data_IF_300912348401
#
_entry.id   IF_300912348401
#
_cell.length_a   1.000
_cell.length_b   1.000
_cell.length_c   1.000
_cell.angle_alpha   90.00
_cell.angle_beta   90.00
_cell.angle_gamma   90.00
#
_symmetry.space_group_name_H-M   'P 1'
#
loop_
_entity.id
_entity.type
_entity.pdbx_description
1 polymer ?
#
# COMPACT_ATOMS: atom_id res chain seq x y z
N UNK A 1 -1.67 30.75 7.23
CA UNK A 1 -1.01 29.83 6.44
C UNK A 1 -0.30 29.14 6.81
N UNK A 2 -0.04 27.52 6.96
CA UNK A 2 1.14 26.86 7.25
C UNK A 2 2.38 27.19 5.98
N UNK A 3 3.58 28.01 6.70
CA UNK A 3 4.44 28.36 5.78
C UNK A 3 5.44 27.46 6.10
N UNK A 4 6.25 26.63 4.47
CA UNK A 4 7.30 25.41 5.24
C UNK A 4 8.69 26.49 5.06
N UNK A 5 9.72 25.67 5.96
CA UNK A 5 11.09 26.31 6.40
C UNK A 5 11.60 27.42 4.64
N UNK A 6 10.70 27.08 4.07
CA UNK A 6 11.51 27.75 2.66
C UNK A 6 10.34 28.84 2.03
N UNK A 7 9.23 29.23 2.99
CA UNK A 7 8.87 30.98 2.99
C UNK A 7 7.16 30.05 1.95
N UNK A 8 6.83 29.19 1.42
CA UNK A 8 6.12 28.90 0.68
C UNK A 8 4.97 28.49 0.63
N UNK A 9 3.60 28.88 0.57
CA UNK A 9 2.33 28.68 0.57
C UNK A 9 2.00 26.91 0.57
N UNK A 10 1.47 26.59 1.95
CA UNK A 10 0.85 25.28 1.39
C UNK A 10 -0.29 25.16 0.79
N UNK A 11 -0.30 24.78 -0.49
CA UNK A 11 -2.21 25.25 -1.16
C UNK A 11 -2.66 24.12 -1.38
N UNK A 12 -1.80 22.96 -2.21
CA UNK A 12 -1.96 21.97 -2.86
C UNK A 12 -2.33 20.79 -1.79
N UNK A 13 -3.54 19.60 -2.44
CA UNK A 13 -3.60 18.51 -1.30
C UNK A 13 -2.62 17.56 -1.75
N UNK A 14 -2.72 16.74 -0.08
CA UNK A 14 -1.86 15.94 -0.09
C UNK A 14 -1.80 14.97 -1.12
N UNK A 15 -0.67 14.60 -1.33
CA UNK A 15 -0.68 13.09 -2.78
C UNK A 15 -0.74 11.67 -1.97
N UNK A 16 -1.27 10.93 -2.41
CA UNK A 16 -1.82 9.60 -1.91
C UNK A 16 0.11 8.91 -1.14
N UNK A 17 1.09 9.06 -1.91
CA UNK A 17 2.36 8.97 -1.40
C UNK A 17 2.23 9.56 0.01
N UNK A 18 2.26 10.82 -0.12
CA UNK A 18 2.74 11.62 1.28
C UNK A 18 1.09 11.42 2.74
N UNK A 19 -0.04 10.77 2.20
CA UNK A 19 -0.91 10.06 2.47
C UNK A 19 -0.46 8.80 3.36
N UNK A 20 0.11 7.90 2.43
CA UNK A 20 0.39 6.74 3.09
C UNK A 20 1.81 6.92 3.94
N UNK A 21 2.80 7.75 3.91
CA UNK A 21 4.08 8.23 4.29
C UNK A 21 3.58 8.62 5.49
N UNK A 22 2.43 9.62 5.98
CA UNK A 22 1.66 10.31 7.06
C UNK A 22 1.54 8.62 8.26
N UNK A 23 0.83 7.74 6.96
CA UNK A 23 0.42 6.69 8.01
C UNK A 23 1.30 5.23 8.72
N UNK A 24 2.47 5.80 7.68
CA UNK A 24 3.51 4.56 8.21
C UNK A 24 4.40 5.33 9.12
N UNK A 25 4.30 7.04 9.95
CA UNK A 25 4.71 7.49 10.36
C UNK A 25 3.89 7.40 11.75
N UNK A 26 2.60 6.96 11.78
CA UNK A 26 1.72 6.54 12.98
C UNK A 26 0.92 7.86 12.82
N UNK A 27 0.89 8.94 11.99
CA UNK A 27 -0.14 10.07 11.96
C UNK A 27 -1.15 9.56 11.19
N UNK A 28 -2.50 9.66 11.55
CA UNK A 28 -3.52 9.06 11.36
C UNK A 28 -4.81 10.16 12.16
N UNK A 29 -5.84 10.34 11.41
CA UNK A 29 -6.76 11.44 12.30
C UNK A 29 -7.96 10.60 13.26
N UNK A 30 -7.71 11.35 14.27
CA UNK A 30 -8.31 10.23 15.65
C UNK A 30 -8.98 11.55 16.40
N UNK A 31 -10.43 11.32 16.40
CA UNK A 31 -10.98 12.29 17.70
C UNK A 31 -11.57 11.79 18.52
N UNK A 32 -10.82 12.09 19.68
CA UNK A 32 -11.63 12.17 21.20
C UNK A 32 -12.96 11.99 21.69
N UNK A 33 -13.28 13.05 21.23
CA UNK A 33 -14.71 13.21 21.45
C UNK A 33 -15.81 12.12 20.66
N UNK A 34 -14.85 11.65 19.59
CA UNK A 34 -16.02 10.25 18.70
C UNK A 34 -16.06 9.27 19.79
N UNK A 35 -14.60 8.87 20.01
CA UNK A 35 -14.38 7.42 20.99
C UNK A 35 -14.89 7.78 22.09
N UNK A 36 -14.76 9.20 22.92
CA UNK A 36 -15.63 8.86 24.44
C UNK A 36 -17.27 8.90 24.19
N UNK A 37 -17.78 9.36 23.07
CA UNK A 37 -19.62 9.29 22.59
C UNK A 37 -19.79 8.46 21.98
N UNK A 38 -19.02 7.48 21.71
CA UNK A 38 -19.68 6.11 21.03
C UNK A 38 -19.48 5.28 22.63
N UNK A 39 -18.13 5.26 23.73
CA UNK A 39 -18.32 4.33 24.54
C UNK A 39 -19.08 4.61 25.58
N UNK A 40 -19.89 5.97 25.97
CA UNK A 40 -20.85 6.08 26.90
C UNK A 40 -21.59 5.86 26.05
N UNK A 41 -22.06 6.66 24.54
CA UNK A 41 -23.54 5.71 24.34
C UNK A 41 -23.53 4.17 24.36
N UNK A 42 -22.10 3.07 23.91
CA UNK A 42 -22.38 1.98 24.39
C UNK A 42 -22.73 1.38 25.69
N UNK A 43 -22.58 2.32 26.28
CA UNK A 43 -22.96 1.83 27.94
C UNK A 43 -23.98 2.39 28.63
N UNK A 44 -24.80 3.43 27.86
CA UNK A 44 -25.94 4.28 28.21
C UNK A 44 -27.03 2.65 27.34
N UNK A 45 -26.77 2.42 26.21
CA UNK A 45 -27.42 1.23 25.42
C UNK A 45 -27.78 0.08 25.78
N UNK A 46 -26.26 -0.63 26.42
CA UNK A 46 -25.83 -1.50 27.43
C UNK A 46 -26.80 -1.56 28.59
N UNK A 47 -26.80 -0.28 29.53
CA UNK A 47 -27.62 -0.48 30.27
C UNK A 47 -28.81 -0.16 30.36
N UNK A 48 -29.54 0.35 29.26
CA UNK A 48 -30.75 0.35 28.80
C UNK A 48 -31.40 -1.21 28.58
N UNK A 49 -30.83 -1.95 27.93
CA UNK A 49 -30.62 -3.56 27.70
C UNK A 49 -30.27 -4.46 28.47
N UNK A 50 -29.60 -4.03 29.35
CA UNK A 50 -29.24 -5.31 30.19
C UNK A 50 -29.40 -4.95 31.59
N UNK A 51 -29.80 -3.64 31.68
CA UNK A 51 -29.88 -3.25 33.53
C UNK A 51 -30.87 -3.72 34.30
N UNK A 52 -32.03 -4.40 33.88
CA UNK A 52 -33.19 -5.31 34.88
C UNK A 52 -32.58 -6.45 35.02
N UNK A 53 -31.59 -7.40 33.73
CA UNK A 53 -30.61 -8.22 34.35
C UNK A 53 -29.59 -8.42 35.54
N UNK A 54 -29.21 -7.30 34.65
CA UNK A 54 -27.76 -6.87 35.93
C UNK A 54 -28.61 -6.34 37.51
N UNK A 55 -29.71 -5.76 37.57
CA UNK A 55 -30.11 -6.04 38.99
C UNK A 55 -30.67 -7.19 39.63
N UNK A 56 -31.47 -7.96 39.22
CA UNK A 56 -31.88 -8.86 39.12
C UNK A 56 -30.22 -9.85 39.71
N UNK A 57 -29.44 -9.95 38.73
CA UNK A 57 -27.65 -10.50 39.08
C UNK A 57 -27.01 -10.26 40.21
N UNK A 58 -27.25 -8.73 40.35
CA UNK A 58 -26.92 -8.56 42.24
C UNK A 58 -27.53 -8.79 42.91
N UNK A 59 -28.75 -8.55 42.63
CA UNK A 59 -29.69 -8.62 44.02
C UNK A 59 -29.40 -10.33 44.52
N UNK A 60 -29.60 -11.28 43.59
CA UNK A 60 -28.88 -12.53 43.55
C UNK A 60 -27.68 -12.78 44.39
N UNK A 61 -27.02 -12.19 43.66
CA UNK A 61 -25.00 -11.92 44.20
C UNK A 61 -25.70 -11.41 46.05
N UNK A 62 -25.91 -10.49 46.11
CA UNK A 62 -26.71 -9.83 47.32
C UNK A 62 -26.69 -11.07 48.27
N UNK A 63 -27.77 -11.76 47.95
CA UNK A 63 -28.79 -12.73 48.87
C UNK A 63 -27.51 -14.04 49.19
N UNK A 64 -26.86 -14.02 47.87
CA UNK A 64 -25.78 -15.53 47.70
C UNK A 64 -24.17 -14.64 48.72
N UNK A 65 -24.03 -13.77 48.84
CA UNK A 65 -23.36 -13.60 49.40
C UNK A 65 -23.69 -12.85 51.14
N UNK A 66 -24.65 -12.87 51.30
CA UNK A 66 -25.23 -12.65 52.87
C UNK A 66 -26.22 -13.77 53.18
N UNK A 67 -26.64 -15.09 52.29
CA UNK A 67 -26.93 -16.01 53.00
C UNK A 67 -25.84 -17.33 53.32
N UNK A 68 -24.57 -17.20 54.12
CA UNK A 68 -24.14 -18.49 54.77
C UNK A 68 -24.86 -19.41 55.03
N UNK A 69 -24.59 -20.73 54.04
CA UNK A 69 -24.80 -22.31 55.19
C UNK A 69 -23.90 -22.08 56.08
N UNK A 70 -24.28 -23.23 57.15
CA UNK A 70 -23.56 -23.05 58.49
C UNK A 70 -21.89 -23.89 57.73
N UNK A 71 -21.99 -24.62 56.33
CA UNK A 71 -21.35 -25.62 56.01
C UNK A 71 -20.08 -24.56 55.45
N UNK A 72 -20.49 -24.06 54.85
CA UNK A 72 -19.90 -22.64 53.95
C UNK A 72 -18.90 -21.85 54.82
N UNK A 73 -19.81 -21.60 56.42
CA UNK A 73 -19.24 -20.84 57.17
C UNK A 73 -18.12 -21.01 58.20
N UNK A 74 -18.21 -22.57 58.17
CA UNK A 74 -17.21 -22.97 58.98
C UNK A 74 -16.08 -23.99 58.26
N UNK A 75 -15.98 -24.30 57.05
CA UNK A 75 -15.53 -24.55 56.04
C UNK A 75 -14.42 -23.95 55.55
N UNK A 76 -12.87 -23.64 56.03
CA UNK A 76 -11.98 -22.68 55.33
C UNK A 76 -11.67 -23.21 54.07
N UNK A 77 -11.57 -24.64 53.82
CA UNK A 77 -11.85 -25.19 52.26
C UNK A 77 -12.85 -24.34 51.11
N UNK A 78 -13.95 -23.39 51.67
CA UNK A 78 -14.83 -23.26 51.18
C UNK A 78 -14.99 -21.94 50.68
N UNK A 79 -13.94 -21.26 51.09
CA UNK A 79 -14.18 -19.56 51.54
C UNK A 79 -13.41 -19.09 50.25
N UNK A 80 -12.65 -19.66 49.88
CA UNK A 80 -12.01 -19.32 48.05
C UNK A 80 -12.86 -19.33 47.19
N UNK A 81 -13.64 -20.79 46.85
CA UNK A 81 -14.09 -20.92 46.02
C UNK A 81 -15.48 -20.44 46.00
N UNK A 82 -15.83 -19.95 47.73
CA UNK A 82 -17.11 -19.19 46.83
C UNK A 82 -16.95 -17.79 46.81
N UNK A 83 -15.78 -17.22 47.19
CA UNK A 83 -15.59 -15.70 46.72
C UNK A 83 -15.08 -15.56 45.20
N UNK A 84 -14.50 -16.66 44.42
CA UNK A 84 -14.37 -16.83 43.38
C UNK A 84 -15.58 -17.26 42.71
N UNK A 85 -16.88 -18.25 42.89
CA UNK A 85 -18.23 -18.04 42.03
C UNK A 85 -18.84 -16.71 42.42
N UNK A 86 -18.78 -15.97 43.55
CA UNK A 86 -19.61 -14.16 43.79
C UNK A 86 -18.42 -13.20 42.82
N UNK A 87 -17.56 -13.77 42.46
CA UNK A 87 -16.63 -12.77 41.93
C UNK A 87 -16.92 -12.57 40.20
N UNK A 88 -17.21 -13.65 40.05
CA UNK A 88 -17.81 -14.57 38.69
C UNK A 88 -18.95 -13.87 37.98
N UNK A 89 -20.14 -14.35 38.97
CA UNK A 89 -21.35 -13.94 39.22
C UNK A 89 -21.39 -12.63 38.93
N UNK A 90 -20.84 -11.41 39.47
CA UNK A 90 -20.64 -9.99 39.66
C UNK A 90 -19.45 -9.80 38.30
N UNK A 91 -19.10 -10.78 37.59
CA UNK A 91 -18.64 -10.12 36.15
C UNK A 91 -19.33 -10.61 34.99
N UNK A 92 -20.25 -11.87 35.65
CA UNK A 92 -20.99 -11.93 34.24
C UNK A 92 -22.44 -11.41 33.97
N UNK A 93 -22.70 -10.63 35.02
CA UNK A 93 -24.07 -9.77 35.44
C UNK A 93 -23.34 -8.20 34.93
N UNK A 94 -21.93 -8.00 34.55
CA UNK A 94 -21.74 -6.79 34.12
C UNK A 94 -21.46 -6.48 32.82
N UNK A 95 -20.64 -7.78 32.32
CA UNK A 95 -20.66 -8.45 31.13
C UNK A 95 -20.84 -7.87 29.87
N UNK A 96 -21.94 -7.22 29.86
CA UNK A 96 -22.70 -7.49 28.53
C UNK A 96 -22.63 -5.54 28.31
N UNK A 97 -22.09 -4.95 29.23
CA UNK A 97 -21.98 -3.54 29.52
C UNK A 97 -20.77 -3.19 29.00
N UNK A 98 -19.64 -4.03 29.75
CA UNK A 98 -18.22 -4.41 29.45
C UNK A 98 -17.81 -5.03 27.65
N UNK A 99 -18.52 -6.38 27.12
CA UNK A 99 -18.57 -6.28 26.08
C UNK A 99 -18.68 -4.77 24.77
N UNK A 100 -19.93 -4.43 24.76
CA UNK A 100 -20.51 -2.82 24.35
C UNK A 100 -19.49 -2.16 24.52
N UNK A 101 -18.76 -1.63 25.35
CA UNK A 101 -17.73 -0.78 25.83
C UNK A 101 -16.53 -0.86 25.40
N UNK A 102 -16.26 -2.26 25.44
CA UNK A 102 -15.11 -2.59 24.93
C UNK A 102 -15.33 -2.43 23.29
N UNK A 103 -15.98 -2.81 22.81
CA UNK A 103 -16.42 -2.68 21.29
C UNK A 103 -16.53 -1.56 20.95
N UNK A 104 -17.01 -1.01 21.18
CA UNK A 104 -17.01 0.59 20.77
C UNK A 104 -15.55 1.05 21.40
N UNK A 105 -14.82 1.21 21.94
CA UNK A 105 -13.71 1.63 22.26
C UNK A 105 -12.57 1.18 21.47
N UNK A 106 -13.00 -0.60 20.72
CA UNK A 106 -11.70 -1.09 19.56
C UNK A 106 -12.43 -0.21 18.31
N UNK A 107 -13.87 -0.28 17.79
CA UNK A 107 -14.47 0.48 16.61
C UNK A 107 -14.80 1.53 16.33
N UNK A 108 -14.87 2.54 17.32
CA UNK A 108 -14.67 4.10 17.16
C UNK A 108 -12.99 4.47 16.42
N UNK A 109 -12.41 4.30 16.90
CA UNK A 109 -10.89 4.92 15.72
C UNK A 109 -11.13 4.23 14.45
N UNK A 110 -12.04 2.70 13.96
CA UNK A 110 -12.02 2.48 12.80
C UNK A 110 -13.27 3.49 11.82
N UNK A 111 -13.57 4.31 12.39
CA UNK A 111 -14.77 5.06 11.95
C UNK A 111 -13.77 6.18 10.66
N UNK A 112 -12.54 7.02 11.53
CA UNK A 112 -12.03 8.26 10.75
C UNK A 112 -10.70 7.44 10.35
N UNK A 113 -10.19 7.11 11.29
CA UNK A 113 -8.25 6.68 10.95
C UNK A 113 -8.00 5.36 10.45
N UNK A 114 -8.55 4.38 11.07
CA UNK A 114 -8.28 2.98 11.40
C UNK A 114 -7.55 2.61 12.30
N UNK A 115 -7.14 1.28 12.42
CA UNK A 115 -6.03 1.39 13.34
C UNK A 115 -4.39 1.17 12.62
N UNK A 116 -4.08 2.10 13.08
CA UNK A 116 -2.28 2.07 13.23
C UNK A 116 -1.32 1.69 13.91
N UNK A 117 -0.87 0.13 13.76
CA UNK A 117 0.29 0.20 14.87
C UNK A 117 1.15 0.31 14.15
N UNK A 118 2.18 2.13 14.22
CA UNK A 118 3.31 1.98 13.74
C UNK A 118 4.58 2.10 15.39
N UNK A 119 5.39 1.05 15.05
CA UNK A 119 6.79 1.13 15.70
C UNK A 119 6.97 2.23 15.95
N UNK A 120 7.52 3.07 15.08
CA UNK A 120 8.03 4.18 14.41
C UNK A 120 8.13 5.31 16.05
N UNK A 121 6.29 5.68 16.35
CA UNK A 121 5.95 6.15 17.01
C UNK A 121 6.15 5.30 18.97
N UNK A 122 6.83 4.46 19.06
CA UNK A 122 7.16 3.99 20.39
C UNK A 122 8.67 4.25 20.63
N UNK A 123 9.40 4.68 19.84
CA UNK A 123 10.47 5.76 19.94
C UNK A 123 10.68 6.19 20.89
N UNK A 124 11.14 6.82 22.09
CA UNK A 124 11.55 7.71 22.19
C UNK A 124 11.71 9.13 22.30
N UNK A 125 11.20 10.11 22.43
CA UNK A 125 11.33 11.21 21.98
C UNK A 125 11.18 11.93 22.91
N UNK A 126 12.58 12.13 23.54
CA UNK A 126 13.25 12.89 24.78
C UNK A 126 13.06 14.57 24.55
N UNK A 127 12.59 15.30 23.05
CA UNK A 127 12.31 16.73 23.30
C UNK A 127 11.66 17.00 23.30
N UNK A 128 10.36 16.12 23.58
CA UNK A 128 9.10 16.48 24.34
C UNK A 128 8.87 16.65 25.69
N UNK A 129 9.90 16.29 26.20
CA UNK A 129 10.37 16.09 27.79
C UNK A 129 10.48 17.66 27.86
N UNK A 130 10.56 18.70 27.42
CA UNK A 130 10.94 19.90 27.47
C UNK A 130 10.01 21.04 27.97
N UNK A 131 9.76 21.48 29.07
CA UNK A 131 8.62 21.69 29.58
C UNK A 131 7.93 23.35 28.95
N UNK A 132 9.32 23.80 28.37
CA UNK A 132 9.53 25.49 27.93
C UNK A 132 8.45 25.30 26.45
N UNK A 133 8.64 24.76 25.40
CA UNK A 133 7.81 24.57 24.34
C UNK A 133 6.72 24.37 25.14
N UNK A 134 6.48 23.76 25.87
CA UNK A 134 4.75 22.84 26.02
C UNK A 134 4.51 24.49 27.06
N UNK A 135 4.91 25.47 27.84
CA UNK A 135 4.06 26.67 28.41
C UNK A 135 3.70 27.36 27.07
N UNK A 136 4.46 27.51 25.99
CA UNK A 136 4.77 28.41 25.05
C UNK A 136 2.99 28.28 24.14
N UNK A 137 3.00 26.35 23.89
CA UNK A 137 1.54 26.42 23.45
C UNK A 137 0.50 26.49 24.05
N UNK A 138 0.28 26.35 25.66
CA UNK A 138 -0.77 26.65 26.13
C UNK A 138 -0.91 28.13 26.32
N UNK A 139 -0.41 29.03 25.70
CA UNK A 139 -0.35 30.50 26.03
C UNK A 139 -0.52 30.89 24.31
N UNK A 140 -0.45 30.10 23.31
CA UNK A 140 -0.69 30.25 22.23
C UNK A 140 -1.77 30.31 21.55
N UNK A 141 -2.15 31.21 20.26
CA UNK A 141 -3.56 31.22 19.41
C UNK A 141 -4.33 29.78 19.45
N UNK A 142 -3.64 28.37 19.37
CA UNK A 142 -3.89 27.07 19.14
C UNK A 142 -4.70 26.64 20.77
N UNK A 143 -3.75 27.09 21.66
CA UNK A 143 -4.51 26.83 23.23
C UNK A 143 -5.56 27.59 23.50
N UNK A 144 -5.66 29.22 22.97
CA UNK A 144 -7.01 29.87 23.40
C UNK A 144 -8.20 29.13 22.42
N UNK A 145 -7.96 28.66 21.10
CA UNK A 145 -9.04 27.94 20.54
C UNK A 145 -9.34 26.53 21.18
N UNK A 146 -8.46 26.28 21.36
CA UNK A 146 -8.63 24.21 22.68
C UNK A 146 -9.67 24.95 23.66
N UNK A 147 -9.63 25.78 24.34
CA UNK A 147 -10.12 26.41 25.46
C UNK A 147 -11.34 27.03 25.00
N UNK A 148 -11.31 27.66 24.15
CA UNK A 148 -12.58 28.06 23.72
C UNK A 148 -13.88 26.83 23.31
N UNK A 149 -13.19 25.71 22.78
CA UNK A 149 -13.87 24.71 22.03
C UNK A 149 -14.55 23.41 23.65
N UNK A 150 -13.44 23.41 24.41
CA UNK A 150 -14.00 22.95 25.51
C UNK A 150 -14.74 23.99 26.50
N UNK A 151 -14.59 24.70 26.78
CA UNK A 151 -15.91 25.77 26.93
C UNK A 151 -17.29 25.64 26.51
N UNK A 152 -17.11 25.78 25.47
CA UNK A 152 -18.52 25.21 24.29
C UNK A 152 -19.02 23.71 24.66
N UNK A 153 -18.27 22.83 24.91
CA UNK A 153 -18.93 21.53 25.09
C UNK A 153 -19.42 21.45 26.45
N UNK A 154 -18.43 22.46 27.83
CA UNK A 154 -18.98 22.17 28.91
C UNK A 154 -20.44 23.18 29.52
N UNK A 155 -20.94 23.94 28.43
CA UNK A 155 -21.80 24.92 28.47
C UNK A 155 -22.99 24.14 27.55
N UNK A 156 -22.64 23.24 26.66
CA UNK A 156 -23.70 22.33 25.59
C UNK A 156 -24.32 21.36 26.58
N UNK A 157 -23.22 20.85 27.29
CA UNK A 157 -23.84 19.65 28.35
C UNK A 157 -24.30 20.04 29.23
N UNK A 158 -23.83 21.18 30.31
CA UNK A 158 -24.60 22.15 30.90
C UNK A 158 -25.77 22.42 30.64
N UNK A 159 -26.02 22.63 29.76
CA UNK A 159 -27.54 23.34 29.44
C UNK A 159 -28.38 22.40 29.07
N UNK A 160 -28.00 20.84 28.26
CA UNK A 160 -29.01 19.89 28.20
C UNK A 160 -29.19 19.21 30.09
N UNK A 161 -28.02 19.35 30.33
CA UNK A 161 -28.42 19.15 32.00
C UNK A 161 -29.39 19.75 32.61
N UNK A 162 -29.38 21.30 32.83
CA UNK A 162 -30.48 22.00 33.15
C UNK A 162 -31.88 21.62 32.84
N UNK A 163 -31.82 21.78 31.84
CA UNK A 163 -32.87 21.84 30.77
C UNK A 163 -33.79 20.37 31.10
N UNK A 164 -33.23 19.04 30.79
CA UNK A 164 -33.10 17.57 31.47
C UNK A 164 -33.64 17.83 33.16
N UNK A 165 -33.08 18.68 34.15
CA UNK A 165 -33.05 18.50 35.23
C UNK A 165 -34.93 19.63 35.79
N UNK A 166 -34.99 20.46 35.28
CA UNK A 166 -35.90 21.35 35.21
C UNK A 166 -37.30 20.46 34.49
N UNK A 167 -37.28 19.91 33.52
CA UNK A 167 -38.32 19.00 32.90
C UNK A 167 -38.77 18.27 33.59
N UNK A 168 -37.92 17.27 34.57
CA UNK A 168 -38.38 16.02 35.30
C UNK A 168 -38.38 16.60 37.08
N UNK A 169 -38.12 17.96 37.17
CA UNK A 169 -38.04 18.39 38.34
C UNK A 169 -39.33 17.65 39.04
N UNK A 170 -41.08 17.55 38.74
CA UNK A 170 -41.73 17.96 39.69
C UNK A 170 -41.87 16.06 39.69
N UNK A 171 -41.28 15.30 38.79
CA UNK A 171 -41.46 14.25 38.98
C UNK A 171 -39.93 13.72 40.07
N UNK A 172 -38.98 14.22 40.21
CA UNK A 172 -38.32 13.88 41.17
C UNK A 172 -38.58 14.30 42.30
N UNK A 173 -39.25 15.47 42.53
CA UNK A 173 -39.93 15.75 43.55
C UNK A 173 -41.28 14.79 44.14
N UNK A 174 -41.79 13.84 43.23
CA UNK A 174 -42.82 13.14 43.75
C UNK A 174 -42.47 11.89 44.23
N UNK A 175 -40.95 11.45 43.77
CA UNK A 175 -40.48 10.02 44.29
C UNK A 175 -40.77 9.96 45.70
N UNK A 176 -40.50 11.06 46.66
CA UNK A 176 -41.10 10.81 47.86
C UNK A 176 -41.92 10.25 48.64
N UNK A 177 -42.96 10.23 47.58
CA UNK A 177 -44.28 10.03 47.81
C UNK A 177 -44.92 8.63 47.24
N UNK A 178 -43.95 8.19 46.94
CA UNK A 178 -44.10 6.80 46.26
C UNK A 178 -44.01 5.55 46.55
N UNK A 179 -44.74 4.76 46.54
CA UNK A 179 -44.20 3.09 47.46
C UNK A 179 -42.48 2.83 46.73
N UNK A 180 -41.79 2.39 47.84
CA UNK A 180 -40.42 2.11 47.35
C UNK A 180 -40.00 1.77 46.27
N UNK A 181 -40.83 0.60 46.11
CA UNK A 181 -40.09 -0.36 44.44
C UNK A 181 -40.95 0.17 43.26
N UNK A 182 -41.95 1.48 43.10
CA UNK A 182 -42.39 2.08 42.25
C UNK A 182 -41.17 3.31 42.01
N UNK A 183 -40.78 4.29 43.55
CA UNK A 183 -40.17 5.09 43.68
C UNK A 183 -38.36 4.89 43.20
N UNK A 184 -38.40 3.54 43.04
CA UNK A 184 -36.82 3.06 42.30
C UNK A 184 -36.84 2.64 41.21
N UNK A 185 -38.02 2.39 40.31
CA UNK A 185 -37.84 2.54 38.93
C UNK A 185 -38.44 3.32 38.45
N UNK A 186 -39.20 4.57 38.73
CA UNK A 186 -38.76 5.91 38.47
C UNK A 186 -37.70 6.33 38.60
N UNK A 187 -37.35 6.84 39.47
CA UNK A 187 -35.63 6.99 39.83
C UNK A 187 -34.72 6.16 38.89
N UNK A 188 -34.80 5.18 38.38
CA UNK A 188 -33.89 4.46 37.01
C UNK A 188 -33.96 5.33 35.88
N UNK A 189 -35.06 5.24 35.30
CA UNK A 189 -36.35 5.73 34.43
C UNK A 189 -35.09 7.35 33.96
N UNK A 190 -35.59 8.58 35.17
CA UNK A 190 -35.16 9.29 35.33
C UNK A 190 -33.59 9.49 34.94
N UNK A 191 -32.58 8.61 35.72
CA UNK A 191 -31.69 8.62 35.14
C UNK A 191 -31.05 8.10 34.32
N UNK A 192 -32.11 6.89 33.96
CA UNK A 192 -31.82 6.29 32.46
C UNK A 192 -31.73 7.26 31.50
N UNK A 193 -33.04 7.93 31.30
CA UNK A 193 -33.40 9.45 30.67
C UNK A 193 -32.10 10.61 30.57
N UNK A 194 -31.55 10.93 31.81
CA UNK A 194 -30.12 11.64 31.76
C UNK A 194 -29.45 10.97 31.31
N UNK A 195 -28.84 10.20 31.53
CA UNK A 195 -27.68 9.55 30.63
C UNK A 195 -27.68 9.16 29.26
N UNK A 196 -29.15 9.27 28.19
CA UNK A 196 -29.32 9.16 26.83
C UNK A 196 -29.17 10.53 26.42
N UNK A 197 -30.23 12.06 27.74
CA UNK A 197 -29.48 13.20 26.93
C UNK A 197 -28.34 13.29 26.93
N UNK A 198 -27.60 13.35 28.03
CA UNK A 198 -25.99 14.12 28.06
C UNK A 198 -25.41 12.96 27.57
N UNK A 199 -25.43 11.78 27.14
CA UNK A 199 -24.71 11.08 25.54
C UNK A 199 -25.21 11.44 24.58
N UNK A 200 -26.64 11.52 24.26
CA UNK A 200 -26.75 12.40 23.10
C UNK A 200 -26.24 13.98 23.29
N UNK A 201 -25.86 14.66 24.04
CA UNK A 201 -24.97 15.86 24.13
C UNK A 201 -23.43 15.29 23.26
N UNK A 202 -22.76 14.66 24.17
CA UNK A 202 -21.59 13.88 23.50
C UNK A 202 -21.74 13.72 22.29
N UNK A 203 -22.63 12.86 21.20
CA UNK A 203 -22.90 12.25 19.83
C UNK A 203 -22.91 13.51 19.46
N UNK A 204 -23.46 14.73 19.39
CA UNK A 204 -23.40 15.97 19.18
C UNK A 204 -22.36 16.61 18.69
N UNK A 205 -21.13 16.87 19.73
CA UNK A 205 -20.22 17.42 20.07
C UNK A 205 -19.08 16.43 19.12
N UNK A 206 -19.02 14.93 18.79
CA UNK A 206 -17.79 14.35 17.89
C UNK A 206 -19.13 14.38 16.97
N UNK A 207 -19.95 14.71 16.41
CA UNK A 207 -20.66 15.20 14.64
C UNK A 207 -19.56 16.32 14.39
N UNK A 208 -19.76 17.22 15.46
CA UNK A 208 -18.95 18.80 15.21
C UNK A 208 -17.46 18.51 14.83
N UNK A 209 -17.09 17.63 16.46
CA UNK A 209 -15.17 17.44 16.24
C UNK A 209 -14.48 16.19 14.88
N UNK A 210 -15.21 15.67 14.30
CA UNK A 210 -14.85 14.64 13.30
C UNK A 210 -14.42 15.33 12.22
N UNK A 211 -15.32 15.97 11.60
CA UNK A 211 -15.32 16.72 10.02
C UNK A 211 -14.08 17.85 10.16
N UNK A 212 -13.97 18.79 11.65
CA UNK A 212 -13.16 19.30 11.82
C UNK A 212 -11.69 18.82 12.17
N UNK A 213 -11.68 17.69 13.17
CA UNK A 213 -10.38 17.34 13.25
C UNK A 213 -9.78 16.02 11.46
N UNK A 214 -11.00 16.02 10.79
CA UNK A 214 -10.10 15.70 9.35
C UNK A 214 -10.14 16.74 8.87
N UNK A 215 -10.54 17.81 8.56
CA UNK A 215 -9.90 19.00 8.17
C UNK A 215 -8.87 19.47 8.30
N UNK A 216 -7.74 19.66 9.62
CA UNK A 216 -7.02 19.57 10.21
C UNK A 216 -5.71 18.80 10.11
N UNK A 217 -6.38 17.70 9.80
CA UNK A 217 -5.72 16.71 9.10
C UNK A 217 -5.19 16.92 7.97
N UNK A 218 -5.81 16.99 6.98
CA UNK A 218 -5.77 17.12 5.90
C UNK A 218 -4.64 18.21 5.31
N UNK A 219 -5.07 19.35 6.42
CA UNK A 219 -4.38 20.93 6.23
C UNK A 219 -2.92 20.90 7.00
N UNK A 220 -2.64 20.09 7.94
CA UNK A 220 -1.51 19.72 8.21
C UNK A 220 -1.05 18.95 7.27
N UNK A 221 -0.87 18.06 6.29
CA UNK A 221 -0.76 17.46 5.45
C UNK A 221 -0.46 18.05 3.89
N UNK A 222 -1.24 19.73 3.79
CA UNK A 222 -0.94 20.38 2.43
C UNK A 222 0.20 20.36 2.35
N UNK A 223 0.72 20.82 0.31
CA UNK A 223 1.87 20.23 0.27
C UNK A 223 1.99 21.84 -0.69
N UNK A 224 3.28 22.03 -1.01
CA UNK A 224 3.32 23.26 -1.64
C UNK A 224 3.35 22.64 -3.29
N UNK A 225 3.26 23.84 -4.33
CA UNK A 225 3.92 23.08 -5.86
C UNK A 225 4.94 22.70 -5.74
N UNK A 226 6.04 22.70 -5.48
CA UNK A 226 7.04 22.46 -5.88
C UNK A 226 7.36 21.00 -5.02
N UNK A 227 6.79 20.61 -3.93
CA UNK A 227 6.44 19.58 -3.29
C UNK A 227 6.11 18.56 -4.05
N UNK A 228 4.93 18.82 -4.76
CA UNK A 228 3.75 18.06 -5.52
C UNK A 228 4.82 17.41 -6.92
N UNK A 229 5.45 18.32 -7.64
CA UNK A 229 6.54 18.44 -8.57
C UNK A 229 7.87 17.27 -8.25
N UNK A 230 7.53 17.53 -7.50
CA UNK A 230 9.11 16.89 -6.78
C UNK A 230 8.99 15.36 -6.58
N UNK A 231 7.75 15.18 -6.05
CA UNK A 231 7.25 14.04 -5.49
C UNK A 231 6.94 12.99 -6.99
N UNK A 232 6.22 13.59 -8.15
CA UNK A 232 5.77 13.08 -9.13
C UNK A 232 7.05 12.74 -9.74
N UNK A 233 8.23 13.65 -10.00
CA UNK A 233 9.43 13.25 -10.53
C UNK A 233 10.10 12.09 -9.84
N UNK A 234 9.92 12.29 -8.32
CA UNK A 234 10.91 10.92 -7.74
C UNK A 234 9.82 9.79 -8.22
N UNK A 235 8.55 9.28 -7.80
CA UNK A 235 7.67 8.73 -7.98
C UNK A 235 7.85 8.37 -9.50
N UNK A 236 7.37 9.26 -10.34
CA UNK A 236 7.79 8.64 -11.69
C UNK A 236 9.08 8.48 -12.74
N UNK A 237 9.98 8.69 -11.65
CA UNK A 237 11.86 8.39 -12.17
C UNK A 237 11.46 9.21 -13.12
N UNK A 238 13.14 9.83 -13.20
CA UNK A 238 13.19 10.73 -14.20
C UNK A 238 13.69 10.40 -15.55
N UNK A 239 13.09 10.48 -16.66
CA UNK A 239 12.96 10.67 -18.37
C UNK A 239 14.36 9.94 -18.54
N UNK A 240 15.42 11.16 -18.05
CA UNK A 240 16.64 10.85 -18.55
C UNK A 240 17.01 9.10 -17.37
N UNK A 241 17.02 8.98 -16.44
CA UNK A 241 17.00 7.44 -16.09
C UNK A 241 16.28 6.60 -16.84
N UNK A 242 15.64 6.73 -17.01
CA UNK A 242 14.38 5.47 -18.03
C UNK A 242 15.09 5.61 -19.54
N UNK A 243 15.39 6.70 -19.73
CA UNK A 243 16.35 6.56 -20.73
C UNK A 243 18.12 6.40 -21.38
N UNK A 244 18.43 6.28 -20.25
CA UNK A 244 19.63 5.78 -19.86
C UNK A 244 19.97 4.16 -19.33
N UNK A 245 18.70 3.53 -18.93
CA UNK A 245 18.62 2.16 -18.80
C UNK A 245 18.33 1.60 -20.20
N UNK A 246 17.35 2.15 -20.92
CA UNK A 246 17.06 1.71 -22.49
C UNK A 246 18.17 1.76 -23.28
N UNK A 247 19.01 2.74 -23.10
CA UNK A 247 20.58 2.79 -23.73
C UNK A 247 21.21 1.78 -23.13
N UNK A 248 21.09 1.65 -21.97
CA UNK A 248 22.28 0.41 -21.35
C UNK A 248 21.89 -0.88 -21.70
N UNK A 249 20.20 -1.05 -22.01
CA UNK A 249 19.76 -2.76 -22.56
C UNK A 249 20.26 -2.81 -23.93
N UNK A 250 19.66 -1.76 -24.60
CA UNK A 250 20.62 -1.77 -26.07
C UNK A 250 22.09 -2.23 -26.33
N UNK A 251 22.52 -1.62 -25.44
CA UNK A 251 24.38 -1.64 -26.10
C UNK A 251 24.66 -3.10 -25.29
N UNK A 252 23.92 -3.72 -24.24
CA UNK A 252 24.13 -4.80 -23.82
C UNK A 252 23.62 -6.10 -24.86
N UNK A 253 22.64 -5.92 -25.35
CA UNK A 253 21.72 -6.86 -26.40
C UNK A 253 23.14 -6.46 -27.71
N UNK A 254 23.68 -5.62 -28.37
CA UNK A 254 24.30 -5.41 -29.21
C UNK A 254 25.39 -6.31 -28.95
N UNK A 255 26.20 -5.95 -27.52
CA UNK A 255 27.07 -7.00 -27.09
C UNK A 255 27.11 -8.00 -27.28
N UNK A 256 25.78 -8.50 -26.91
CA UNK A 256 26.00 -10.06 -26.60
C UNK A 256 25.37 -10.87 -28.05
N UNK A 257 25.16 -10.31 -28.96
CA UNK A 257 24.89 -10.41 -30.55
C UNK A 257 26.28 -10.35 -31.15
N UNK A 258 26.81 -9.45 -30.92
CA UNK A 258 28.43 -9.40 -31.65
C UNK A 258 28.86 -10.75 -30.83
N UNK A 259 29.05 -11.10 -29.73
CA UNK A 259 29.59 -12.31 -29.35
C UNK A 259 29.23 -13.90 -30.25
N UNK A 260 27.83 -13.98 -30.71
CA UNK A 260 27.61 -14.92 -31.30
C UNK A 260 28.19 -15.23 -32.71
N UNK A 261 28.97 -13.69 -33.38
CA UNK A 261 29.71 -14.00 -34.47
C UNK A 261 30.96 -14.97 -34.84
N UNK A 262 31.72 -14.85 -33.82
CA UNK A 262 32.56 -15.65 -33.83
C UNK A 262 32.23 -17.40 -34.07
N UNK A 263 30.94 -17.80 -33.52
CA UNK A 263 29.94 -19.11 -33.91
C UNK A 263 29.40 -19.13 -34.71
N UNK A 264 29.57 -17.85 -35.81
CA UNK A 264 28.44 -18.29 -37.00
C UNK A 264 29.55 -18.96 -38.35
N UNK A 265 28.69 -19.67 -39.25
CA UNK A 265 29.51 -20.27 -40.00
C UNK A 265 29.87 -19.87 -41.29
N UNK A 266 28.92 -18.21 -41.51
CA UNK A 266 29.09 -17.47 -42.83
C UNK A 266 28.41 -16.46 -42.38
N UNK A 267 29.09 -15.28 -42.50
CA UNK A 267 28.76 -14.13 -43.09
C UNK A 267 28.53 -13.73 -44.02
N UNK A 268 27.08 -12.98 -44.50
CA UNK A 268 26.57 -12.91 -45.68
C UNK A 268 26.49 -10.76 -45.83
N UNK A 269 26.92 -10.34 -46.83
CA UNK A 269 27.27 -9.41 -46.80
C UNK A 269 26.50 -8.44 -48.10
N UNK A 270 26.08 -7.29 -48.47
CA UNK A 270 26.47 -6.21 -48.82
C UNK A 270 27.36 -5.42 -48.21
N UNK A 271 28.26 -5.13 -49.04
CA UNK A 271 29.95 -4.36 -48.46
C UNK A 271 29.55 -3.10 -47.82
N UNK A 272 28.77 -2.20 -48.04
CA UNK A 272 28.92 -1.09 -47.22
C UNK A 272 27.89 -1.01 -46.38
N UNK A 273 26.59 -1.52 -46.95
CA UNK A 273 25.21 -1.31 -45.80
C UNK A 273 25.47 -2.51 -44.64
N UNK A 274 25.57 -3.99 -45.42
CA UNK A 274 24.56 -4.75 -43.98
C UNK A 274 25.40 -5.64 -44.01
N UNK A 275 25.47 -6.26 -42.92
CA UNK A 275 25.95 -7.79 -42.80
C UNK A 275 24.87 -8.82 -41.73
N UNK A 276 25.32 -9.92 -42.33
CA UNK A 276 24.43 -10.95 -41.46
C UNK A 276 25.06 -12.14 -41.20
N UNK A 277 25.12 -12.75 -39.61
CA UNK A 277 26.08 -14.01 -39.87
C UNK A 277 24.68 -15.15 -39.55
N UNK A 278 25.05 -15.82 -40.39
CA UNK A 278 24.32 -17.40 -40.16
C UNK A 278 25.01 -18.57 -39.34
N UNK A 279 24.34 -19.69 -38.44
CA UNK A 279 25.01 -20.26 -38.15
C UNK A 279 23.93 -21.63 -38.31
N UNK A 280 24.35 -22.88 -39.22
CA UNK A 280 24.02 -24.07 -39.03
C UNK A 280 24.44 -25.12 -38.56
N UNK A 281 23.87 -26.10 -37.91
CA UNK A 281 24.26 -26.97 -37.69
C UNK A 281 23.23 -28.56 -38.01
N UNK A 282 24.32 -29.04 -39.45
CA UNK A 282 23.00 -30.05 -39.81
C UNK A 282 22.22 -31.34 -38.45
N UNK A 283 23.48 -31.50 -37.75
CA UNK A 283 22.38 -32.49 -36.98
C UNK A 283 21.35 -32.06 -36.10
N UNK A 284 21.30 -30.72 -35.75
CA UNK A 284 20.16 -29.84 -34.69
C UNK A 284 19.54 -28.95 -35.23
N UNK A 285 19.37 -28.45 -36.60
CA UNK A 285 18.94 -27.26 -36.59
C UNK A 285 18.16 -27.77 -38.28
N UNK A 286 16.87 -27.51 -37.95
CA UNK A 286 15.82 -27.69 -39.63
C UNK A 286 16.27 -26.36 -40.59
N UNK A 287 16.75 -25.33 -39.61
CA UNK A 287 17.40 -24.06 -41.24
C UNK A 287 18.39 -23.63 -40.42
N UNK A 288 18.78 -22.81 -41.61
CA UNK A 288 20.01 -21.51 -40.97
C UNK A 288 19.40 -21.05 -39.83
N UNK A 289 19.93 -20.06 -38.90
CA UNK A 289 19.25 -19.29 -38.03
C UNK A 289 20.12 -17.69 -37.88
N UNK A 290 19.62 -16.34 -38.10
CA UNK A 290 20.40 -15.28 -38.14
C UNK A 290 20.86 -14.86 -36.81
N UNK A 291 22.28 -15.53 -36.16
CA UNK A 291 22.83 -15.20 -35.02
C UNK A 291 23.04 -13.92 -35.05
N UNK A 292 23.73 -12.96 -36.08
CA UNK A 292 23.72 -11.84 -35.70
C UNK A 292 23.86 -10.83 -37.09
N UNK A 293 22.98 -9.36 -37.08
CA UNK A 293 22.58 -8.83 -38.11
C UNK A 293 23.11 -7.05 -37.92
N UNK A 294 23.51 -6.52 -39.09
CA UNK A 294 24.07 -5.17 -38.84
C UNK A 294 23.83 -4.31 -39.72
N UNK A 295 23.64 -3.20 -39.31
CA UNK A 295 23.57 -2.13 -40.95
C UNK A 295 25.05 -1.12 -40.70
N UNK A 296 25.58 -0.53 -41.30
CA UNK A 296 26.63 0.60 -41.35
C UNK A 296 27.49 0.52 -40.52
N UNK A 297 28.03 0.91 -39.31
CA UNK A 297 28.82 0.47 -38.39
C UNK A 297 28.70 -0.45 -37.69
N UNK A 298 27.65 -0.83 -37.08
CA UNK A 298 27.07 -2.69 -37.11
C UNK A 298 27.79 -3.56 -37.91
N UNK A 299 27.14 -3.13 -39.19
CA UNK A 299 27.69 -4.42 -39.91
C UNK A 299 29.34 -4.32 -40.56
N UNK A 300 30.04 -3.02 -40.10
CA UNK A 300 31.63 -3.12 -40.35
C UNK A 300 32.11 -3.89 -39.27
N UNK A 301 31.45 -3.73 -37.79
CA UNK A 301 32.15 -4.53 -36.78
C UNK A 301 31.91 -6.36 -36.52
N UNK A 302 30.65 -6.34 -37.32
CA UNK A 302 30.35 -7.93 -37.94
C UNK A 302 31.15 -8.48 -38.41
N UNK A 303 32.09 -7.69 -39.79
CA UNK A 303 32.92 -8.02 -40.68
C UNK A 303 34.46 -8.71 -39.93
N UNK A 304 34.49 -7.26 -39.53
CA UNK A 304 35.97 -6.97 -38.33
C UNK A 304 35.93 -8.13 -37.72
N UNK A 305 35.01 -8.68 -36.38
CA UNK A 305 34.98 -10.00 -35.99
C UNK A 305 35.11 -11.18 -36.71
N UNK A 306 34.04 -11.12 -37.56
CA UNK A 306 34.40 -12.28 -38.52
C UNK A 306 35.87 -12.66 -38.87
N UNK A 307 36.16 -11.57 -39.55
CA UNK A 307 38.23 -11.77 -40.43
C UNK A 307 38.86 -12.31 -39.14
N UNK A 308 38.54 -11.28 -37.91
CA UNK A 308 39.56 -11.91 -36.75
C UNK A 308 39.17 -13.13 -36.44
N UNK A 309 37.92 -13.63 -36.59
CA UNK A 309 37.54 -15.43 -35.88
C UNK A 309 37.71 -16.11 -37.08
N UNK A 310 38.47 -15.87 -38.49
CA UNK A 310 38.38 -16.76 -39.68
C UNK A 310 36.93 -17.13 -39.95
N UNK A 311 36.12 -16.88 -39.48
CA UNK A 311 34.53 -16.66 -40.48
C UNK A 311 34.34 -16.23 -41.92
N UNK A 312 34.24 -17.10 -42.56
CA UNK A 312 33.78 -16.68 -44.02
C UNK A 312 33.07 -15.51 -43.97
N UNK A 313 33.42 -14.73 -45.00
CA UNK A 313 32.54 -13.77 -45.70
C UNK A 313 31.93 -13.99 -47.33
N UNK A 314 30.95 -14.10 -47.40
CA UNK A 314 30.56 -14.06 -48.93
C UNK A 314 29.74 -13.09 -48.99
N UNK A 315 30.36 -12.47 -50.16
CA UNK A 315 29.30 -11.53 -50.62
C UNK A 315 28.66 -11.50 -51.68
N UNK A 316 26.83 -11.19 -51.34
CA UNK A 316 25.56 -10.92 -51.87
C UNK A 316 24.76 -10.57 -51.33
N UNK A 317 25.05 -8.81 -52.24
CA UNK A 317 23.96 -8.00 -51.52
C UNK A 317 22.63 -8.45 -51.80
N UNK A 318 22.06 -9.23 -52.43
CA UNK A 318 20.57 -8.45 -52.58
C UNK A 318 20.16 -9.82 -51.39
N UNK A 319 20.63 -11.13 -50.91
CA UNK A 319 20.37 -11.83 -50.15
C UNK A 319 20.63 -11.42 -48.58
N UNK A 320 22.20 -10.15 -48.67
CA UNK A 320 22.30 -9.37 -47.71
C UNK A 320 21.08 -8.79 -47.33
N UNK A 321 20.13 -7.79 -47.84
CA UNK A 321 19.25 -6.90 -47.76
C UNK A 321 18.05 -7.67 -47.49
N UNK A 322 18.10 -8.65 -48.20
CA UNK A 322 16.44 -9.62 -47.90
C UNK A 322 16.77 -10.33 -46.19
N UNK A 323 17.53 -10.72 -46.05
CA UNK A 323 17.97 -11.44 -44.59
C UNK A 323 18.09 -9.86 -43.27
N UNK A 324 18.35 -9.53 -43.33
CA UNK A 324 18.46 -8.26 -43.06
C UNK A 324 17.38 -7.68 -42.72
N UNK A 325 16.44 -7.45 -43.61
CA UNK A 325 14.83 -6.78 -43.58
C UNK A 325 13.94 -7.70 -43.13
N UNK A 326 14.13 -8.79 -43.18
CA UNK A 326 12.76 -9.87 -43.26
C UNK A 326 13.22 -10.62 -42.64
N UNK A 327 14.00 -11.34 -41.86
CA UNK A 327 14.37 -12.19 -40.50
C UNK A 327 14.84 -11.62 -39.24
N UNK A 328 14.11 -11.90 -38.26
CA UNK A 328 15.07 -11.43 -36.98
C UNK A 328 16.12 -11.89 -36.31
N UNK A 329 16.34 -11.19 -35.27
CA UNK A 329 17.51 -12.04 -34.93
C UNK A 329 17.22 -13.61 -33.60
N UNK A 330 17.96 -14.18 -34.26
CA UNK A 330 17.43 -16.08 -33.63
C UNK A 330 16.90 -16.93 -34.41
N UNK A 331 15.83 -16.05 -35.48
CA UNK A 331 15.17 -16.55 -36.03
C UNK A 331 15.53 -17.71 -37.37
N UNK A 332 14.76 -18.78 -37.34
CA UNK A 332 14.93 -19.30 -38.65
C UNK A 332 14.44 -18.74 -39.87
N UNK A 333 16.22 -18.57 -41.09
CA UNK A 333 15.66 -18.61 -42.32
C UNK A 333 14.34 -18.77 -42.85
N UNK A 334 13.77 -18.29 -43.82
CA UNK A 334 12.68 -18.75 -44.38
C UNK A 334 12.50 -19.37 -45.55
N UNK A 335 11.61 -20.12 -45.84
CA UNK A 335 12.02 -21.10 -46.78
C UNK A 335 12.00 -20.48 -48.52
N UNK A 336 11.52 -19.41 -48.56
CA UNK A 336 11.34 -18.73 -49.71
C UNK A 336 13.46 -18.45 -49.93
N UNK A 337 14.18 -18.63 -49.18
CA UNK A 337 15.66 -18.15 -48.81
C UNK A 337 16.43 -19.16 -48.77
N UNK A 338 15.58 -20.72 -48.53
CA UNK A 338 16.63 -21.81 -48.28
C UNK A 338 17.76 -21.97 -49.03
N UNK A 339 17.36 -22.03 -51.01
CA UNK A 339 18.22 -22.21 -52.05
C UNK A 339 19.16 -21.79 -51.87
N UNK A 340 19.07 -19.82 -51.56
CA UNK A 340 20.33 -19.19 -52.02
C UNK A 340 20.70 -19.33 -50.69
N UNK A 341 20.64 -19.97 -49.57
CA UNK A 341 21.34 -19.93 -48.70
C UNK A 341 22.16 -20.85 -48.46
N UNK A 342 21.25 -22.31 -49.18
CA UNK A 342 22.08 -23.30 -49.00
C UNK A 342 23.33 -23.23 -49.92
N UNK A 343 22.90 -22.66 -51.21
CA UNK A 343 24.42 -22.58 -52.33
C UNK A 343 25.28 -21.89 -51.63
N UNK A 344 24.97 -20.72 -50.84
CA UNK A 344 26.49 -19.83 -50.21
C UNK A 344 26.70 -20.54 -48.88
N UNK A 345 26.62 -21.69 -48.40
CA UNK A 345 26.77 -22.46 -47.06
C UNK A 345 27.31 -23.76 -47.51
N UNK A 346 26.77 -24.48 -49.13
CA UNK A 346 27.36 -25.40 -49.61
C UNK A 346 28.99 -24.88 -50.17
N UNK A 347 29.01 -23.72 -50.58
CA UNK A 347 29.99 -23.17 -51.16
C UNK A 347 31.35 -22.35 -50.15
N UNK A 348 30.94 -22.38 -49.14
CA UNK A 348 31.78 -22.12 -47.93
C UNK A 348 31.70 -23.38 -47.14
N UNK A 349 31.53 -24.47 -47.39
CA UNK A 349 31.68 -25.48 -46.41
C UNK A 349 32.99 -26.20 -47.51
N UNK A 350 32.86 -26.19 -48.89
CA UNK A 350 33.59 -26.79 -49.77
C UNK A 350 35.06 -26.06 -49.72
N UNK A 351 34.64 -25.21 -49.53
CA UNK A 351 35.97 -24.07 -49.30
C UNK A 351 36.99 -24.99 -47.95
N UNK A 352 36.37 -24.80 -47.07
CA UNK A 352 37.07 -25.55 -45.83
C UNK A 352 37.53 -26.90 -45.65
N UNK A 353 36.79 -27.77 -46.57
CA UNK A 353 37.51 -28.82 -46.87
C UNK A 353 38.74 -28.90 -47.44
N UNK A 354 39.72 -29.70 -47.26
CA UNK A 354 41.12 -29.37 -47.88
C UNK A 354 40.47 -30.37 -49.05
N UNK A 355 41.14 -29.78 -49.92
CA UNK A 355 41.01 -30.38 -51.51
C UNK A 355 41.94 -31.70 -51.82
N UNK A 356 41.24 -32.75 -51.94
CA UNK A 356 42.36 -33.84 -52.44
C UNK A 356 42.61 -33.79 -53.74
N UNK A 357 43.64 -33.82 -53.89
CA UNK A 357 44.46 -33.57 -54.85
C UNK A 357 43.66 -33.93 -56.08
N UNK A 358 43.61 -33.05 -56.75
CA UNK A 358 42.95 -33.05 -58.27
C UNK A 358 41.17 -32.55 -57.89
N UNK A 359 40.76 -31.70 -57.50
CA UNK A 359 39.66 -31.63 -57.20
C UNK A 359 39.22 -29.92 -57.67
N UNK A 360 38.35 -29.85 -58.51
CA UNK A 360 38.47 -28.52 -59.20
C UNK A 360 37.79 -27.41 -58.27
N UNK A 361 38.61 -26.19 -57.58
CA UNK A 361 38.08 -25.26 -57.48
C UNK A 361 36.08 -25.06 -57.25
N UNK A 362 36.02 -25.18 -56.56
CA UNK A 362 34.55 -25.04 -56.68
C UNK A 362 34.07 -23.61 -56.94
N UNK A 363 32.78 -23.75 -57.77
CA UNK A 363 32.52 -22.12 -58.61
C UNK A 363 31.33 -21.42 -57.56
N UNK A 364 32.06 -19.80 -57.52
CA UNK A 364 30.83 -19.25 -57.07
C UNK A 364 29.69 -19.19 -57.30
N UNK A 365 28.99 -19.71 -56.22
CA UNK A 365 27.66 -19.44 -57.19
C UNK A 365 27.15 -17.87 -57.02
N UNK A 366 26.32 -17.96 -57.83
CA UNK A 366 25.59 -16.72 -58.45
C UNK A 366 24.17 -16.20 -57.69
N UNK A 367 23.84 -15.22 -57.02
CA UNK A 367 23.04 -15.45 -56.24
C UNK A 367 21.83 -14.79 -57.41
N UNK A 368 20.44 -15.08 -57.10
CA UNK A 368 19.48 -14.44 -58.37
C UNK A 368 18.97 -13.16 -57.76
N UNK A 369 19.02 -11.83 -58.35
CA UNK A 369 18.50 -10.28 -57.93
C UNK A 369 17.09 -10.08 -57.82
N UNK A 370 16.53 -11.69 -57.95
CA UNK A 370 14.74 -11.59 -58.39
C UNK A 370 14.33 -12.04 -57.27
N UNK A 371 15.47 -12.44 -55.81
CA UNK A 371 14.69 -12.69 -54.94
C UNK A 371 14.58 -11.47 -53.54
N UNK A 372 15.42 -10.14 -54.08
CA UNK A 372 14.40 -8.87 -53.63
C UNK A 372 13.10 -8.54 -53.86
N UNK A 373 12.42 -9.25 -55.14
CA UNK A 373 11.20 -8.98 -55.55
C UNK A 373 9.86 -10.02 -54.93
N UNK A 374 10.38 -11.10 -54.05
CA UNK A 374 9.58 -12.28 -53.24
C UNK A 374 8.91 -11.49 -51.83
N UNK A 375 7.75 -10.62 -52.41
CA UNK A 375 7.38 -10.25 -50.90
C UNK A 375 6.24 -11.13 -50.52
N UNK A 376 6.02 -11.60 -49.29
CA UNK A 376 4.98 -12.24 -48.99
C UNK A 376 4.60 -11.24 -47.93
#
# INVERSE_FOLDING_TARGET
MAENENGQDQTEQPTQKRLDEARKSGQVPRSRELTTAAVVLAAVIGLRFSGAAMATGFSTLMKSGLTLSREQALDENLLLPNLVALAKQGLLATAPILELTLAAALLSPLAIGGWNLSFTALVPNFSRLNPIPGLQRMFSMRGVTELLKSYAKFLLVGVIAVVFLRANAASLLSLGNEPLNVAMTHAASIAGGALLALSGSLAVIAGVDVPLTLHQYIKQLRMSRQEVRQEHRESDGSPELKGRIRRMQQEQARRRMLQEVPKADVVITNPTHYSVALRYDEKRMRAPIVVAKGADEVAANIRRIAAENKVPIFEAPPLARVLFRDVELNAEVPASLYVAVAQVLTYVLQLRTPATHGAARPVRPTIDPTIEQTRH
#
